data_IF_499706082853
#
_entry.id   IF_499706082853
#
_cell.length_a   1.000
_cell.length_b   1.000
_cell.length_c   1.000
_cell.angle_alpha   90.00
_cell.angle_beta   90.00
_cell.angle_gamma   90.00
#
_symmetry.space_group_name_H-M   'P 1'
#
loop_
_entity.id
_entity.type
_entity.pdbx_description
1 polymer ?
#
# COMPACT_ATOMS: atom_id res chain seq x y z
N UNK A 1 -27.02 20.91 0.95
CA UNK A 1 -26.55 19.67 0.71
C UNK A 1 -24.90 19.64 0.11
N UNK A 2 -24.73 20.56 -0.89
CA UNK A 2 -23.51 20.30 -2.09
C UNK A 2 -22.24 20.41 -1.16
N UNK A 3 -21.87 21.51 -0.18
CA UNK A 3 -20.67 21.75 0.51
C UNK A 3 -20.19 21.18 1.44
N UNK A 4 -21.14 20.23 2.09
CA UNK A 4 -20.31 19.40 2.82
C UNK A 4 -19.61 18.03 1.68
N UNK A 5 -20.83 17.62 0.99
CA UNK A 5 -19.51 16.99 0.19
C UNK A 5 -18.46 16.94 -0.64
N UNK A 6 -18.43 18.56 -0.87
CA UNK A 6 -17.04 19.43 -1.28
C UNK A 6 -16.43 19.93 -0.47
N UNK A 7 -16.38 20.00 1.07
CA UNK A 7 -15.96 19.71 2.04
C UNK A 7 -15.34 18.93 2.36
N UNK A 8 -15.69 16.93 1.90
CA UNK A 8 -15.58 15.73 2.44
C UNK A 8 -14.36 15.42 0.72
N UNK A 9 -14.26 16.20 -0.36
CA UNK A 9 -13.78 16.42 -1.48
C UNK A 9 -12.35 16.99 -1.24
N UNK A 10 -12.24 18.14 -0.48
CA UNK A 10 -11.50 19.14 -0.60
C UNK A 10 -10.61 18.92 0.88
N UNK A 11 -11.27 17.95 2.13
CA UNK A 11 -10.02 17.54 2.83
C UNK A 11 -9.71 15.67 2.29
N UNK A 12 -8.11 15.75 1.94
CA UNK A 12 -8.43 14.44 1.96
C UNK A 12 -8.35 13.93 3.22
N UNK A 13 -9.44 12.68 2.51
CA UNK A 13 -10.37 11.96 3.45
C UNK A 13 -8.96 11.51 4.75
N UNK A 14 -9.57 10.97 6.20
CA UNK A 14 -8.79 10.22 6.97
C UNK A 14 -8.43 9.16 6.49
N UNK A 15 -6.92 8.71 6.48
CA UNK A 15 -6.01 7.86 6.05
C UNK A 15 -6.32 7.04 7.04
N UNK A 16 -7.38 5.72 6.42
CA UNK A 16 -7.53 4.15 7.34
C UNK A 16 -6.23 3.46 7.16
N UNK A 17 -5.69 2.99 7.77
CA UNK A 17 -4.61 2.16 7.94
C UNK A 17 -4.69 0.76 8.62
N UNK A 18 -4.63 -0.14 7.57
CA UNK A 18 -5.17 -1.65 8.82
C UNK A 18 -4.21 -1.88 9.83
N UNK A 19 -4.87 -2.65 10.99
CA UNK A 19 -4.33 -2.47 12.28
C UNK A 19 -3.02 -3.69 12.10
N UNK A 20 -3.71 -4.77 10.81
CA UNK A 20 -2.33 -5.85 11.32
C UNK A 20 -2.03 -6.09 9.33
N UNK A 21 -0.71 -6.48 9.11
CA UNK A 21 -0.23 -7.11 7.95
C UNK A 21 -1.43 -7.73 7.54
N UNK A 22 -1.96 -7.16 6.00
CA UNK A 22 -3.06 -8.16 5.28
C UNK A 22 -2.49 -10.08 4.68
N UNK A 23 -1.20 -9.42 4.53
CA UNK A 23 -0.33 -10.60 3.85
C UNK A 23 0.93 -11.05 4.20
N UNK A 24 1.73 -11.46 4.06
CA UNK A 24 3.24 -12.08 4.24
C UNK A 24 3.86 -12.78 3.29
N UNK A 25 4.71 -12.73 2.73
CA UNK A 25 5.81 -13.20 1.64
C UNK A 25 4.91 -13.51 0.55
N UNK A 26 4.51 -12.18 -0.03
CA UNK A 26 4.05 -11.54 -1.44
C UNK A 26 4.66 -10.72 -1.66
N UNK A 27 4.29 -10.43 -3.39
CA UNK A 27 5.16 -9.42 -3.84
C UNK A 27 4.35 -7.96 -3.72
N UNK A 28 4.98 -6.88 -4.36
CA UNK A 28 4.05 -5.95 -4.50
C UNK A 28 3.05 -5.76 -5.41
N UNK A 29 3.40 -6.65 -6.43
CA UNK A 29 2.31 -6.82 -7.06
C UNK A 29 0.77 -7.52 -6.70
N UNK A 30 1.38 -8.76 -5.89
CA UNK A 30 0.41 -9.26 -5.60
C UNK A 30 -0.22 -8.65 -3.96
N UNK A 31 0.16 -7.62 -3.45
CA UNK A 31 -0.20 -6.38 -2.68
C UNK A 31 -1.32 -5.94 -3.53
N UNK A 32 -0.93 -5.54 -4.32
CA UNK A 32 -1.25 -4.11 -4.66
C UNK A 32 -3.25 -5.02 -5.56
N UNK A 33 -2.80 -6.01 -6.19
CA UNK A 33 -4.05 -7.32 -6.72
C UNK A 33 -5.11 -7.42 -5.32
N UNK A 34 -4.62 -7.14 -4.19
CA UNK A 34 -5.09 -7.17 -3.13
C UNK A 34 -5.77 -5.95 -2.81
N UNK A 35 -5.05 -5.11 -3.10
CA UNK A 35 -5.93 -3.68 -2.98
C UNK A 35 -7.50 -3.52 -3.69
N UNK A 36 -7.23 -4.00 -4.99
CA UNK A 36 -7.69 -3.86 -6.01
C UNK A 36 -9.23 -5.13 -5.70
N UNK A 37 -8.66 -6.27 -5.48
CA UNK A 37 -9.57 -7.78 -4.78
C UNK A 37 -10.74 -6.68 -3.97
N UNK A 38 -10.48 -5.75 -3.07
CA UNK A 38 -10.40 -5.48 -1.30
C UNK A 38 -11.55 -4.62 -2.05
N UNK A 39 -11.26 -3.69 -3.11
CA UNK A 39 -11.81 -2.31 -3.44
C UNK A 39 -13.08 -2.56 -4.17
N UNK A 40 -13.45 -3.54 -5.13
CA UNK A 40 -13.78 -4.51 -5.68
C UNK A 40 -15.52 -4.99 -5.25
N UNK A 41 -14.58 -5.92 -3.38
CA UNK A 41 -15.63 -5.86 -2.35
C UNK A 41 -16.24 -4.94 -1.39
N UNK A 42 -15.68 -3.62 -1.19
CA UNK A 42 -16.35 -2.89 -0.11
C UNK A 42 -17.44 -2.60 -0.94
N UNK A 43 -18.26 -2.11 -0.03
CA UNK A 43 -19.65 -1.93 -0.49
C UNK A 43 -19.91 -0.39 -0.36
N UNK A 44 -18.84 0.67 0.48
CA UNK A 44 -18.77 1.61 -0.01
C UNK A 44 -18.59 2.25 -1.07
N UNK A 45 -17.63 1.23 -1.48
CA UNK A 45 -17.16 2.40 -2.97
C UNK A 45 -18.12 2.18 -4.37
N UNK A 46 -18.56 2.93 -4.61
CA UNK A 46 -19.89 2.88 -5.62
C UNK A 46 -19.36 2.12 -7.21
N UNK A 47 -20.52 1.45 -7.86
CA UNK A 47 -20.50 1.02 -8.55
C UNK A 47 -19.89 1.78 -10.00
N UNK A 48 -20.14 2.53 -10.45
CA UNK A 48 -19.33 3.39 -11.28
C UNK A 48 -17.96 3.48 -11.22
N UNK A 49 -17.52 3.83 -9.99
CA UNK A 49 -16.06 3.09 -10.00
C UNK A 49 -15.77 2.03 -9.88
N UNK A 50 -16.40 0.98 -9.58
CA UNK A 50 -15.98 -0.61 -9.74
C UNK A 50 -16.11 -1.12 -11.40
N UNK A 51 -16.78 -0.40 -11.83
CA UNK A 51 -17.25 -0.52 -13.41
C UNK A 51 -16.21 0.11 -13.93
N UNK A 52 -15.21 1.21 -13.68
CA UNK A 52 -14.44 1.86 -14.28
C UNK A 52 -13.13 1.25 -13.99
N UNK A 53 -12.82 0.65 -12.91
CA UNK A 53 -11.44 -0.17 -12.32
C UNK A 53 -11.83 -1.25 -13.41
N UNK A 54 -12.69 -2.31 -13.68
CA UNK A 54 -12.73 -2.84 -14.32
C UNK A 54 -12.80 -3.19 -15.79
N UNK A 55 -13.08 -1.72 -16.60
CA UNK A 55 -12.90 -1.35 -17.72
C UNK A 55 -11.45 -1.04 -18.10
N UNK A 56 -10.23 -0.44 -17.19
CA UNK A 56 -8.99 0.18 -16.95
C UNK A 56 -8.25 -1.42 -16.80
N UNK A 57 -8.93 -2.96 -16.11
CA UNK A 57 -8.07 -3.82 -16.28
C UNK A 57 -7.48 -4.03 -14.72
N UNK A 58 -8.32 -3.10 -13.86
CA UNK A 58 -7.43 -3.15 -12.74
C UNK A 58 -8.86 -4.52 -11.84
N UNK A 59 -8.18 -5.28 -12.05
CA UNK A 59 -8.93 -6.60 -11.32
C UNK A 59 -8.46 -7.49 -10.41
N UNK A 60 -8.49 -8.24 -10.07
CA UNK A 60 -7.95 -9.25 -9.11
C UNK A 60 -6.27 -10.12 -9.70
N UNK A 61 -6.57 -10.29 -11.08
CA UNK A 61 -5.71 -10.21 -12.29
C UNK A 61 -4.97 -9.68 -12.87
N UNK A 62 -5.05 -8.39 -12.28
CA UNK A 62 -4.49 -6.84 -13.09
C UNK A 62 -2.86 -7.33 -13.51
N UNK A 63 -2.29 -7.21 -14.44
CA UNK A 63 -0.47 -7.40 -14.83
C UNK A 63 0.14 -6.58 -14.28
N UNK A 64 1.28 -6.68 -14.55
CA UNK A 64 2.19 -5.78 -13.19
C UNK A 64 2.32 -4.49 -13.77
N UNK A 65 1.92 -3.75 -14.90
CA UNK A 65 1.71 -2.73 -15.66
C UNK A 65 0.89 -1.78 -15.34
N UNK A 66 -0.33 -3.01 -14.97
CA UNK A 66 -1.58 -1.94 -14.39
C UNK A 66 -1.85 -1.28 -12.83
N UNK A 67 -0.70 -2.43 -12.32
CA UNK A 67 -0.29 -2.92 -10.45
C UNK A 67 0.23 -1.05 -10.40
N UNK A 68 0.73 -1.38 -11.65
CA UNK A 68 2.05 0.13 -11.52
C UNK A 68 1.07 1.08 -11.82
N UNK A 69 0.41 1.38 -13.02
CA UNK A 69 -1.16 2.48 -13.56
C UNK A 69 -1.94 2.63 -12.02
N UNK A 70 -2.39 1.39 -11.48
CA UNK A 70 -3.40 1.47 -10.58
C UNK A 70 -2.62 2.43 -9.36
N UNK A 71 -1.51 2.07 -8.91
CA UNK A 71 -0.89 3.05 -7.52
C UNK A 71 -1.13 4.07 -7.75
N UNK A 72 -0.23 4.34 -9.26
CA UNK A 72 0.32 5.56 -9.61
C UNK A 72 -0.34 6.95 -10.13
N UNK A 73 -1.39 6.66 -10.64
CA UNK A 73 -2.46 8.00 -11.60
C UNK A 73 -3.79 7.15 -11.09
N UNK A 74 -3.98 5.71 -10.46
CA UNK A 74 -5.83 5.95 -10.01
C UNK A 74 -5.98 5.68 -8.68
N UNK A 75 -5.45 5.33 -7.83
CA UNK A 75 -5.54 5.70 -6.79
C UNK A 75 -5.83 6.47 -5.71
N UNK A 76 -4.73 7.07 -6.13
CA UNK A 76 -3.98 8.93 -5.42
C UNK A 76 -5.60 9.61 -5.88
N UNK A 77 -6.06 9.46 -7.22
CA UNK A 77 -7.23 10.57 -7.66
C UNK A 77 -8.44 10.01 -7.41
N UNK A 78 -8.76 8.71 -6.35
CA UNK A 78 -10.16 7.93 -5.92
C UNK A 78 -10.00 7.86 -4.69
N UNK A 79 -10.88 8.57 -3.90
CA UNK A 79 -11.35 8.31 -2.65
C UNK A 79 -12.02 6.81 -2.22
N UNK A 80 -12.06 6.50 -1.39
CA UNK A 80 -12.48 5.05 -0.82
C UNK A 80 -11.48 3.83 -1.28
N UNK A 81 -10.87 3.96 -2.28
CA UNK A 81 -10.32 2.80 -2.81
C UNK A 81 -8.87 2.33 -2.18
N UNK A 82 -8.57 0.84 -2.00
CA UNK A 82 -7.52 0.58 -1.48
C UNK A 82 -6.36 0.82 -1.98
N UNK A 83 -5.38 1.15 -1.40
CA UNK A 83 -3.74 0.88 -2.03
C UNK A 83 -3.05 0.82 -1.19
N UNK A 84 -1.20 0.50 -1.58
CA UNK A 84 -0.63 0.85 -0.93
C UNK A 84 -0.32 2.16 -0.10
N UNK A 85 0.27 2.42 1.60
CA UNK A 85 0.52 3.27 1.45
C UNK A 85 1.74 4.07 0.80
N UNK A 86 2.12 5.49 0.94
CA UNK A 86 3.38 5.45 0.24
C UNK A 86 4.40 5.60 1.81
N UNK A 87 5.64 6.00 1.33
CA UNK A 87 6.69 6.42 2.20
C UNK A 87 6.20 7.44 3.51
N UNK A 88 5.94 8.24 2.84
CA UNK A 88 5.76 9.37 3.39
C UNK A 88 4.85 9.10 4.59
N UNK A 89 3.44 8.14 4.05
CA UNK A 89 2.19 8.21 4.87
C UNK A 89 2.69 6.96 5.76
N UNK A 90 3.23 5.88 5.73
CA UNK A 90 4.02 4.92 6.54
C UNK A 90 4.62 5.53 7.36
N UNK A 91 5.63 6.63 7.07
CA UNK A 91 6.37 7.13 8.43
C UNK A 91 5.47 7.98 8.93
N UNK A 92 4.29 8.68 8.75
CA UNK A 92 3.19 9.63 9.44
C UNK A 92 2.46 8.50 10.51
N UNK A 93 2.10 7.23 10.23
CA UNK A 93 1.23 6.66 10.73
C UNK A 93 1.93 6.15 11.92
N UNK A 94 3.25 5.76 11.44
CA UNK A 94 3.91 4.98 12.68
C UNK A 94 5.02 5.63 13.54
N UNK A 95 4.65 7.22 13.28
CA UNK A 95 5.18 8.26 14.22
C UNK A 95 3.90 8.89 14.91
N UNK A 96 2.76 8.33 14.26
CA UNK A 96 1.37 8.86 15.23
C UNK A 96 1.15 7.81 15.57
N UNK A 97 1.47 6.45 15.83
CA UNK A 97 0.71 4.93 17.04
C UNK A 97 0.08 4.74 16.13
N UNK A 98 -0.45 5.27 14.44
CA UNK A 98 -1.64 4.18 13.89
C UNK A 98 -1.63 2.67 13.72
N UNK A 99 -0.39 2.37 13.84
CA UNK A 99 0.17 0.97 13.10
C UNK A 99 0.26 0.47 15.40
N UNK A 100 -0.82 -0.89 15.39
CA UNK A 100 -0.85 -1.37 16.27
C UNK A 100 0.24 -2.82 16.38
N UNK A 101 0.82 -2.59 15.79
CA UNK A 101 2.27 -3.58 15.95
C UNK A 101 3.56 -3.40 14.89
N UNK A 102 4.24 -3.03 16.32
CA UNK A 102 5.74 -2.80 15.32
C UNK A 102 6.77 -3.82 15.35
N UNK A 103 5.88 -4.89 14.94
CA UNK A 103 6.52 -6.31 14.66
C UNK A 103 7.57 -6.31 13.33
N UNK A 104 8.72 -6.43 13.48
CA UNK A 104 10.00 -5.88 13.23
C UNK A 104 10.45 -5.37 11.65
N UNK A 105 9.99 -5.69 10.79
CA UNK A 105 9.92 -6.07 9.91
C UNK A 105 8.51 -5.89 8.69
N UNK A 106 8.58 -4.68 8.26
CA UNK A 106 7.57 -4.22 7.11
C UNK A 106 8.14 -3.88 6.38
N UNK A 107 7.16 -4.14 4.80
CA UNK A 107 7.47 -3.30 3.74
C UNK A 107 6.55 -2.22 3.80
N UNK A 108 7.42 -1.05 3.87
CA UNK A 108 7.26 0.23 4.00
C UNK A 108 6.75 0.52 2.59
N UNK A 109 5.20 0.73 2.01
CA UNK A 109 4.62 0.96 1.05
C UNK A 109 5.09 1.57 0.03
N UNK A 110 5.30 1.17 -1.15
CA UNK A 110 5.38 2.42 -1.98
C UNK A 110 6.28 2.96 -2.40
N UNK A 111 7.77 2.82 -2.85
CA UNK A 111 8.77 3.87 -2.77
C UNK A 111 9.46 3.34 -3.68
N UNK A 112 10.64 4.93 -4.55
CA UNK A 112 11.04 5.04 -5.44
C UNK A 112 12.90 5.28 -4.95
N UNK A 113 13.36 4.34 -6.28
CA UNK A 113 14.88 4.70 -5.49
C UNK A 113 15.39 6.03 -6.50
N UNK A 114 16.49 6.14 -7.11
CA UNK A 114 16.82 7.17 -8.08
C UNK A 114 16.35 6.83 -9.36
N UNK A 115 15.46 5.85 -9.68
CA UNK A 115 14.90 5.99 -11.04
C UNK A 115 13.49 4.05 -11.42
N UNK A 116 13.53 3.27 -9.82
CA UNK A 116 13.10 2.76 -9.94
C UNK A 116 12.08 2.20 -8.85
N UNK A 117 10.95 1.90 -8.98
CA UNK A 117 10.17 1.52 -7.85
C UNK A 117 10.85 0.27 -6.82
N UNK A 118 10.74 0.55 -5.78
CA UNK A 118 11.51 -0.27 -4.95
C UNK A 118 10.74 -0.46 -3.58
N UNK A 119 10.80 -2.16 -3.19
CA UNK A 119 10.10 -1.69 -1.73
C UNK A 119 11.29 -1.71 -0.71
N UNK A 120 10.83 -0.87 0.51
CA UNK A 120 11.46 -0.65 1.26
C UNK A 120 11.57 -1.15 2.58
N UNK A 121 11.64 -1.99 3.20
CA UNK A 121 11.84 -2.54 4.37
C UNK A 121 12.08 -1.86 5.77
N UNK A 122 11.46 -1.71 7.14
CA UNK A 122 12.14 -0.98 8.16
C UNK A 122 12.46 -2.28 9.14
N UNK A 123 13.87 -1.92 9.12
CA UNK A 123 14.64 -3.20 9.99
C UNK A 123 14.87 -2.34 11.71
N UNK A 124 14.13 -2.60 12.32
CA UNK A 124 14.31 -1.93 13.82
C UNK A 124 15.30 -2.63 15.03
N UNK A 125 15.65 -3.64 14.11
CA UNK A 125 16.87 -4.89 14.89
C UNK A 125 18.39 -4.24 15.06
N UNK A 126 18.35 -3.06 14.30
CA UNK A 126 19.82 -2.21 14.48
C UNK A 126 19.53 -0.65 14.63
N UNK A 127 18.94 -0.27 15.55
CA UNK A 127 18.80 1.58 16.21
C UNK A 127 20.11 2.22 15.75
N UNK A 128 20.87 1.77 15.43
CA UNK A 128 21.91 2.80 15.39
C UNK A 128 22.31 3.22 13.56
N UNK A 129 21.71 2.45 12.34
CA UNK A 129 21.23 2.46 11.00
C UNK A 129 19.60 2.29 10.57
N UNK A 130 19.26 2.80 10.56
CA UNK A 130 18.12 2.40 9.31
C UNK A 130 17.89 2.35 8.13
N UNK A 131 18.50 0.63 8.09
CA UNK A 131 18.60 0.08 7.12
C UNK A 131 17.65 0.19 5.99
N UNK A 132 17.27 0.86 4.98
CA UNK A 132 16.29 0.65 4.31
C UNK A 132 16.91 -0.40 2.98
N UNK A 133 16.55 -1.76 3.39
CA UNK A 133 17.01 -2.25 2.45
C UNK A 133 15.65 -2.66 0.87
N UNK A 134 16.38 -2.01 -0.03
CA UNK A 134 16.06 -2.11 -1.27
C UNK A 134 15.57 -3.47 -1.57
N UNK A 135 14.32 -3.63 -1.97
CA UNK A 135 14.26 -4.80 -3.07
C UNK A 135 13.37 -4.76 -4.17
N UNK A 136 13.33 -5.22 -5.87
CA UNK A 136 12.67 -5.15 -6.38
C UNK A 136 11.29 -5.50 -6.42
N UNK A 137 10.38 -4.79 -7.04
CA UNK A 137 8.50 -5.09 -6.84
C UNK A 137 8.22 -6.60 -6.92
N UNK A 138 8.89 -7.23 -7.91
CA UNK A 138 9.00 -8.77 -8.04
C UNK A 138 9.54 -9.35 -7.10
N UNK A 139 10.29 -9.69 -6.44
CA UNK A 139 10.99 -10.56 -5.25
C UNK A 139 9.45 -10.58 -4.28
N UNK A 140 9.24 -11.71 -3.87
CA UNK A 140 8.22 -12.79 -2.59
C UNK A 140 9.14 -12.76 -1.76
N UNK A 141 10.56 -13.02 -1.96
CA UNK A 141 11.60 -13.84 -0.53
C UNK A 141 12.44 -12.97 -0.03
N UNK A 142 12.24 -13.19 1.60
CA UNK A 142 13.38 -12.73 2.42
C UNK A 142 14.85 -12.85 2.24
N UNK A 143 15.23 -11.81 1.30
CA UNK A 143 16.95 -12.07 1.42
C UNK A 143 17.59 -10.58 0.87
N UNK A 144 18.47 -10.55 1.79
CA UNK A 144 19.71 -9.73 1.57
C UNK A 144 20.62 -9.71 2.47
N UNK A 145 21.85 -10.80 2.61
CA UNK A 145 22.77 -10.71 3.40
C UNK A 145 23.02 -10.73 4.74
N UNK A 146 21.98 -11.90 5.34
CA UNK A 146 22.40 -12.31 6.69
C UNK A 146 21.04 -12.96 7.74
N UNK A 147 20.47 -14.06 7.23
CA UNK A 147 20.21 -15.04 8.20
C UNK A 147 18.93 -14.80 9.01
N UNK A 148 17.82 -13.89 8.72
CA UNK A 148 16.56 -13.72 9.38
C UNK A 148 15.64 -13.78 7.76
N UNK A 149 14.75 -14.72 8.51
CA UNK A 149 13.40 -15.00 7.66
C UNK A 149 12.35 -15.05 8.46
N UNK A 150 12.14 -13.62 8.08
CA UNK A 150 11.08 -12.84 8.57
C UNK A 150 9.39 -12.95 7.89
N UNK A 151 8.32 -13.10 8.45
CA UNK A 151 7.28 -12.89 7.82
C UNK A 151 6.90 -11.25 7.22
N UNK A 152 7.67 -10.50 6.12
CA UNK A 152 7.54 -9.58 6.02
C UNK A 152 6.09 -9.66 5.26
N UNK A 153 5.41 -7.95 4.94
CA UNK A 153 4.06 -7.70 4.60
C UNK A 153 3.71 -6.22 3.79
N UNK A 154 2.57 -6.52 3.59
CA UNK A 154 2.15 -4.97 3.40
C UNK A 154 1.01 -4.25 4.30
N UNK A 155 0.99 -3.44 4.36
CA UNK A 155 -0.72 -2.82 5.13
C UNK A 155 -1.37 -2.47 4.04
N UNK A 156 -2.48 -2.46 4.33
CA UNK A 156 -3.44 -1.66 3.09
C UNK A 156 -4.15 -0.47 3.69
N UNK A 157 -4.29 0.64 3.16
CA UNK A 157 -4.69 1.67 3.14
C UNK A 157 -5.71 2.20 2.26
N UNK A 158 -6.69 2.89 2.98
CA UNK A 158 -7.76 3.44 2.01
C UNK A 158 -8.02 5.29 2.68
N UNK A 159 -8.09 5.94 1.80
CA UNK A 159 -8.87 7.20 2.10
C UNK A 159 -10.52 7.57 2.41
N UNK A 160 -11.05 6.91 3.88
CA UNK A 160 -12.17 7.01 3.75
C UNK A 160 -12.87 8.34 3.54
#
# INVERSE_FOLDING_TARGET
>A
KAVWALVEELLPGTLWVAPSLAATKITWYDAVRKCIELTHAAIEVSATVKADMTAKGYTASASDSNCIAYQDTYAPGRKKVYRLLTDAEWMECYNTGKLNSHSQREWVGDAYDSSNRVMRHYDYLNSANQYYAYAPPANSSTSNGGGVTGNIGFRLARIV
#
